data_IF_735218258208
#
_entry.id   IF_735218258208
#
_cell.length_a   1.000
_cell.length_b   1.000
_cell.length_c   1.000
_cell.angle_alpha   90.00
_cell.angle_beta   90.00
_cell.angle_gamma   90.00
#
_symmetry.space_group_name_H-M   'P 1'
#
loop_
_entity.id
_entity.type
_entity.pdbx_description
1 polymer ?
#
# COMPACT_ATOMS: atom_id res chain seq x y z
N UNK A 1 -9.24 12.11 -24.52
CA UNK A 1 -8.47 12.34 -23.39
C UNK A 1 -8.43 11.60 -22.17
N UNK A 2 -9.42 10.34 -22.26
CA UNK A 2 -9.30 8.97 -21.36
C UNK A 2 -8.59 8.46 -20.88
N UNK A 3 -7.98 7.96 -23.08
CA UNK A 3 -7.01 6.84 -23.39
C UNK A 3 -5.69 7.43 -22.54
N UNK A 4 -4.87 8.73 -22.73
CA UNK A 4 -4.10 9.16 -22.15
C UNK A 4 -4.11 9.01 -20.71
N UNK A 5 -5.21 9.59 -20.14
CA UNK A 5 -4.90 8.92 -18.25
C UNK A 5 -5.02 7.72 -17.85
N UNK A 6 -5.56 7.40 -18.52
CA UNK A 6 -5.52 5.81 -17.84
C UNK A 6 -4.05 5.19 -18.13
N UNK A 7 -3.87 5.33 -19.69
CA UNK A 7 -1.89 5.21 -19.77
C UNK A 7 -1.06 5.76 -18.71
N UNK A 8 -1.35 7.08 -18.21
CA UNK A 8 -0.40 7.43 -17.12
C UNK A 8 -0.84 6.66 -15.66
N UNK A 9 -2.33 6.18 -15.20
CA UNK A 9 -2.15 5.86 -14.15
C UNK A 9 -1.60 4.24 -13.92
N UNK A 10 -1.75 3.74 -15.21
CA UNK A 10 -0.86 2.51 -15.68
C UNK A 10 0.65 2.61 -15.29
N UNK A 11 0.99 3.37 -15.98
CA UNK A 11 2.54 3.90 -15.84
C UNK A 11 2.72 3.91 -14.00
N UNK A 12 1.86 5.09 -13.77
CA UNK A 12 2.34 5.32 -12.18
C UNK A 12 1.90 3.91 -11.84
N UNK A 13 0.89 2.74 -12.05
CA UNK A 13 1.08 2.01 -11.05
C UNK A 13 1.97 0.92 -11.62
N UNK A 14 2.91 0.56 -12.38
CA UNK A 14 3.91 0.14 -12.92
C UNK A 14 5.43 0.83 -12.01
N UNK A 15 5.46 1.91 -11.50
CA UNK A 15 6.46 2.63 -10.81
C UNK A 15 6.35 2.38 -9.41
N UNK A 16 4.78 2.19 -9.01
CA UNK A 16 4.82 1.99 -7.77
C UNK A 16 5.04 0.61 -7.22
N UNK A 17 4.47 -0.46 -7.89
CA UNK A 17 5.12 -1.79 -7.95
C UNK A 17 6.36 -1.85 -8.11
N UNK A 18 7.03 -1.04 -8.59
CA UNK A 18 8.39 -1.40 -8.81
C UNK A 18 9.54 -0.69 -7.88
N UNK A 19 9.09 0.66 -7.47
CA UNK A 19 9.32 1.36 -6.01
C UNK A 19 8.73 0.23 -4.75
N UNK A 20 7.96 -0.21 -4.67
CA UNK A 20 7.91 -1.06 -3.24
C UNK A 20 8.52 -2.57 -3.85
N UNK A 21 8.46 -3.23 -4.55
CA UNK A 21 9.57 -4.32 -4.76
C UNK A 21 10.58 -4.19 -4.67
N UNK A 22 11.20 -3.02 -5.28
CA UNK A 22 12.91 -3.16 -5.67
C UNK A 22 13.23 -2.10 -3.88
N UNK A 23 12.30 -1.36 -3.63
CA UNK A 23 12.53 -0.62 -2.23
C UNK A 23 12.53 -2.30 -1.33
N UNK A 24 11.95 -3.02 -1.10
CA UNK A 24 12.09 -4.26 0.04
C UNK A 24 12.91 -4.71 -0.07
N UNK A 25 13.45 -5.31 -1.77
CA UNK A 25 14.92 -6.03 -1.92
C UNK A 25 15.94 -5.00 -1.20
N UNK A 26 16.12 -4.07 -0.93
CA UNK A 26 16.72 -3.43 -0.66
C UNK A 26 16.96 -2.98 0.87
N UNK A 27 15.54 -3.35 1.33
CA UNK A 27 15.68 -3.08 3.07
C UNK A 27 15.99 -4.30 3.23
N UNK A 28 15.58 -5.48 2.48
CA UNK A 28 15.98 -7.34 3.08
C UNK A 28 17.93 -7.29 2.97
N UNK A 29 18.57 -6.68 1.89
CA UNK A 29 19.82 -6.69 1.93
C UNK A 29 20.49 -5.54 2.44
N UNK A 30 20.07 -4.94 3.46
CA UNK A 30 20.55 -3.87 4.27
C UNK A 30 20.33 -4.79 5.85
N UNK A 31 18.91 -5.29 6.00
CA UNK A 31 18.74 -5.76 7.19
C UNK A 31 19.38 -7.39 6.98
N UNK A 32 20.07 -8.27 6.66
CA UNK A 32 20.91 -9.02 6.77
C UNK A 32 22.45 -8.87 6.89
N UNK A 33 22.93 -7.49 7.08
CA UNK A 33 23.88 -7.03 7.97
C UNK A 33 23.48 -6.64 9.15
N UNK A 34 22.17 -6.31 9.88
CA UNK A 34 21.89 -5.73 10.66
C UNK A 34 21.55 -7.15 11.90
N UNK A 35 21.21 -8.46 11.05
CA UNK A 35 21.32 -9.47 11.37
C UNK A 35 22.47 -10.67 11.70
N UNK A 36 23.43 -9.51 11.39
CA UNK A 36 24.37 -10.79 11.58
C UNK A 36 25.66 -10.21 12.87
N UNK A 37 25.85 -11.43 13.42
CA UNK A 37 26.37 -11.33 15.21
C UNK A 37 27.63 -10.93 14.88
N UNK A 38 28.17 -11.51 13.73
CA UNK A 38 29.93 -10.90 13.46
C UNK A 38 30.37 -10.03 13.74
N UNK A 39 29.44 -8.97 13.24
CA UNK A 39 29.61 -7.35 13.15
C UNK A 39 29.36 -6.59 14.39
N UNK A 40 29.99 -5.50 14.71
CA UNK A 40 30.06 -4.56 15.97
C UNK A 40 28.75 -4.53 16.32
N UNK A 41 28.25 -3.84 16.98
CA UNK A 41 27.01 -3.02 17.38
C UNK A 41 27.08 -1.76 16.36
N UNK A 42 27.91 -1.14 16.20
CA UNK A 42 27.97 0.07 15.06
C UNK A 42 27.82 0.19 14.59
N UNK A 43 28.32 -0.62 13.32
CA UNK A 43 28.14 -1.62 12.11
C UNK A 43 26.94 -1.88 11.97
N UNK A 44 25.98 -2.31 12.92
CA UNK A 44 24.80 -3.34 12.75
C UNK A 44 23.93 -1.89 12.65
N UNK A 45 24.13 -0.93 13.99
CA UNK A 45 23.57 0.81 13.65
C UNK A 45 23.52 1.68 12.80
N UNK A 46 24.54 1.44 11.92
CA UNK A 46 24.43 2.17 10.09
C UNK A 46 23.77 1.35 9.66
N UNK A 47 24.10 0.05 9.42
CA UNK A 47 23.09 -0.59 8.60
C UNK A 47 21.49 -0.63 8.97
N UNK A 48 21.22 -0.35 10.24
CA UNK A 48 20.03 -0.08 10.07
C UNK A 48 19.36 0.60 9.72
N UNK A 49 20.59 2.18 10.13
CA UNK A 49 19.94 3.60 9.89
C UNK A 49 19.50 3.51 8.10
N UNK A 50 20.50 2.79 7.14
CA UNK A 50 20.24 2.72 5.80
C UNK A 50 18.92 1.69 5.70
N UNK A 51 18.42 1.03 6.28
CA UNK A 51 17.71 -0.02 5.95
C UNK A 51 16.44 0.88 6.15
N UNK A 52 16.42 2.00 7.34
CA UNK A 52 15.35 2.67 7.46
C UNK A 52 15.12 4.01 6.61
N UNK A 53 16.44 4.42 5.94
CA UNK A 53 16.32 5.83 4.99
C UNK A 53 15.89 4.85 2.79
N UNK A 54 15.70 3.48 3.17
CA UNK A 54 14.94 3.06 1.98
C UNK A 54 13.70 2.49 2.59
N UNK A 55 13.18 2.33 3.54
CA UNK A 55 12.10 1.83 4.05
C UNK A 55 10.96 2.47 3.58
N UNK A 56 11.32 3.98 3.70
CA UNK A 56 10.32 5.11 3.31
C UNK A 56 10.11 5.04 1.92
N UNK A 57 10.42 4.19 0.95
CA UNK A 57 10.08 4.19 -0.94
C UNK A 57 8.61 3.03 -0.72
N UNK A 58 9.17 1.91 -0.22
CA UNK A 58 8.25 0.69 -0.27
C UNK A 58 7.18 1.09 0.81
N UNK A 59 7.19 1.80 1.84
CA UNK A 59 6.22 2.19 2.42
C UNK A 59 5.24 3.45 1.66
N UNK A 60 5.78 3.90 0.84
CA UNK A 60 5.08 5.03 0.08
C UNK A 60 4.45 4.87 -1.31
N UNK A 61 5.00 3.81 -1.45
CA UNK A 61 4.94 2.80 -3.40
C UNK A 61 3.90 2.42 -2.64
N UNK A 62 3.69 1.24 -2.15
CA UNK A 62 2.45 0.61 -1.73
C UNK A 62 1.08 1.10 -1.45
N UNK A 63 1.18 2.24 -0.54
CA UNK A 63 0.00 2.84 -0.19
C UNK A 63 -0.61 3.91 -1.53
N UNK A 64 0.42 4.34 -2.23
CA UNK A 64 -0.01 4.74 -3.71
C UNK A 64 -0.39 4.20 -4.07
N UNK A 65 -0.53 2.23 -4.37
CA UNK A 65 -1.06 1.96 -5.17
C UNK A 65 -2.60 1.83 -5.24
N UNK A 66 -3.02 2.14 -3.84
CA UNK A 66 -4.47 1.96 -3.33
C UNK A 66 -5.27 2.70 -4.14
N UNK A 67 -4.89 4.08 -4.25
CA UNK A 67 -6.35 5.32 -5.27
C UNK A 67 -6.14 5.04 -6.72
N UNK A 68 -4.49 4.63 -7.47
CA UNK A 68 -3.95 4.28 -8.69
C UNK A 68 -4.85 2.76 -8.85
N UNK A 69 -4.92 1.92 -8.14
CA UNK A 69 -5.51 0.89 -8.58
C UNK A 69 -7.36 0.63 -8.45
N UNK A 70 -7.79 1.57 -7.55
CA UNK A 70 -9.14 1.81 -7.42
C UNK A 70 -9.65 2.82 -8.52
N UNK A 71 -9.06 3.96 -9.20
CA UNK A 71 -8.69 5.02 -10.35
C UNK A 71 -9.22 4.23 -11.30
N UNK A 72 -8.21 2.92 -11.89
CA UNK A 72 -8.12 2.36 -13.03
C UNK A 72 -8.96 1.26 -13.07
N UNK A 73 -9.18 0.32 -11.79
CA UNK A 73 -10.92 -0.29 -11.58
C UNK A 73 -12.24 0.53 -12.30
N UNK A 74 -12.30 1.82 -11.73
CA UNK A 74 -13.38 2.45 -12.42
C UNK A 74 -13.26 2.82 -13.57
N UNK A 75 -12.35 3.20 -14.37
CA UNK A 75 -12.12 3.02 -15.71
C UNK A 75 -12.62 1.55 -16.49
N UNK A 76 -12.75 0.48 -15.62
CA UNK A 76 -13.00 -0.50 -16.64
C UNK A 76 -14.46 -1.32 -16.30
N UNK A 77 -14.86 -0.35 -15.08
CA UNK A 77 -16.09 -0.76 -14.11
C UNK A 77 -15.96 -1.64 -13.54
N UNK A 78 -15.36 -2.23 -12.69
CA UNK A 78 -14.74 -3.47 -12.17
C UNK A 78 -14.83 -2.92 -10.31
N UNK A 79 -14.94 -1.87 -10.49
CA UNK A 79 -14.29 -0.99 -9.10
C UNK A 79 -15.87 -1.00 -8.23
N UNK A 80 -15.72 -1.48 -7.17
CA UNK A 80 -16.66 -1.02 -6.27
C UNK A 80 -16.82 0.30 -5.61
N UNK A 81 -15.61 1.15 -5.30
CA UNK A 81 -15.20 3.05 -5.58
C UNK A 81 -15.34 3.28 -7.17
N UNK A 82 -16.81 3.99 -7.08
CA UNK A 82 -16.50 4.75 -8.73
C UNK A 82 -16.96 6.54 -8.46
N UNK A 83 -16.85 7.63 -9.63
CA UNK A 83 -16.94 8.57 -9.67
C UNK A 83 -16.67 9.22 -8.54
N UNK A 84 -17.51 10.31 -7.54
CA UNK A 84 -17.06 10.91 -6.74
C UNK A 84 -15.87 10.24 -5.18
N UNK A 85 -16.20 8.80 -5.41
CA UNK A 85 -15.75 7.82 -4.52
C UNK A 85 -13.98 7.48 -4.77
N UNK A 86 -13.67 7.96 -6.08
CA UNK A 86 -12.46 7.95 -6.48
C UNK A 86 -11.23 8.71 -6.16
N UNK A 87 -11.79 10.23 -6.46
CA UNK A 87 -11.16 11.57 -5.60
C UNK A 87 -11.28 11.51 -4.04
N UNK A 88 -12.26 11.07 -3.20
CA UNK A 88 -12.29 10.78 -1.55
C UNK A 88 -10.97 9.92 -1.69
N UNK A 89 -10.41 9.09 -2.16
CA UNK A 89 -9.44 7.58 -1.98
C UNK A 89 -8.25 8.50 -2.34
N UNK A 90 -8.19 9.42 -3.37
CA UNK A 90 -6.78 9.76 -3.43
C UNK A 90 -6.53 10.58 -2.24
N UNK A 91 -7.50 11.91 -1.77
CA UNK A 91 -7.14 12.58 -0.82
C UNK A 91 -6.78 11.93 0.54
N UNK A 92 -7.75 10.48 0.98
CA UNK A 92 -7.59 9.93 2.24
C UNK A 92 -6.10 9.21 1.98
N UNK A 93 -5.47 8.79 0.72
CA UNK A 93 -4.45 7.79 0.49
C UNK A 93 -3.41 9.06 0.65
N UNK A 94 -2.94 10.47 0.18
CA UNK A 94 -2.27 11.25 0.67
C UNK A 94 -2.26 12.02 2.05
N UNK A 95 -3.58 11.56 2.68
CA UNK A 95 -3.71 11.82 4.03
C UNK A 95 -2.83 10.67 5.22
N UNK A 96 -3.18 9.55 4.80
CA UNK A 96 -2.16 8.55 5.13
C UNK A 96 -0.96 8.35 4.63
N UNK A 97 -0.32 8.64 3.65
CA UNK A 97 1.08 9.20 3.11
C UNK A 97 1.56 9.79 4.29
N UNK A 98 0.96 11.40 4.09
CA UNK A 98 1.40 12.25 5.09
C UNK A 98 1.41 11.76 6.74
N UNK A 99 1.23 11.05 7.11
CA UNK A 99 1.16 10.42 8.59
C UNK A 99 2.57 9.55 8.76
N UNK A 100 2.77 8.43 7.39
CA UNK A 100 3.98 7.67 7.33
C UNK A 100 5.07 8.73 7.30
N UNK A 101 4.80 9.37 6.34
CA UNK A 101 6.16 10.51 6.01
C UNK A 101 6.16 11.57 7.62
N UNK A 102 5.62 11.56 8.26
CA UNK A 102 5.88 11.99 9.52
C UNK A 102 5.72 11.30 10.66
N UNK A 103 6.03 9.97 10.31
CA UNK A 103 6.31 9.10 11.30
C UNK A 103 7.87 8.48 11.25
N UNK A 104 8.18 9.01 10.29
CA UNK A 104 9.64 9.06 9.68
C UNK A 104 10.38 9.98 9.88
N UNK A 105 10.02 11.42 10.12
CA UNK A 105 10.76 12.59 10.31
C UNK A 105 10.89 12.62 11.66
N UNK A 106 9.82 11.83 12.41
CA UNK A 106 9.85 12.03 14.10
C UNK A 106 10.12 10.48 14.58
N UNK A 107 11.22 10.06 13.75
CA UNK A 107 11.61 8.87 14.30
C UNK A 107 12.55 8.70 15.81
N UNK A 108 12.57 7.76 16.38
CA UNK A 108 13.28 7.85 17.57
C UNK A 108 12.79 8.91 18.87
N UNK A 109 11.38 9.30 18.23
CA UNK A 109 10.76 10.51 19.25
C UNK A 109 9.88 9.70 19.90
N UNK A 110 8.89 9.92 21.04
CA UNK A 110 7.51 9.24 21.35
C UNK A 110 6.46 10.06 20.50
N UNK A 111 6.33 10.94 19.79
CA UNK A 111 5.66 11.29 18.51
C UNK A 111 5.74 10.67 17.59
N UNK A 112 6.68 10.22 17.12
CA UNK A 112 6.69 9.15 16.29
C UNK A 112 6.52 7.66 16.26
N UNK A 113 6.58 7.10 17.59
CA UNK A 113 5.97 5.97 18.03
C UNK A 113 4.55 6.40 17.62
N UNK A 114 3.59 7.38 18.36
CA UNK A 114 2.67 7.12 18.22
C UNK A 114 1.78 7.77 17.31
N UNK A 115 1.87 8.47 16.20
CA UNK A 115 2.38 8.48 14.90
C UNK A 115 2.34 7.09 14.30
N UNK A 116 3.13 6.28 14.40
CA UNK A 116 3.47 4.72 14.05
C UNK A 116 2.46 3.93 14.31
N UNK A 117 1.86 4.14 15.71
CA UNK A 117 0.50 3.36 16.12
C UNK A 117 -1.01 3.99 15.41
N UNK A 118 -0.75 4.99 15.19
CA UNK A 118 -2.13 5.62 14.37
C UNK A 118 -2.07 5.21 12.85
N UNK A 119 -0.79 4.99 12.45
CA UNK A 119 -0.92 4.29 11.00
C UNK A 119 -1.18 2.78 11.07
N UNK A 120 -0.69 2.32 11.75
CA UNK A 120 -1.16 0.48 12.28
C UNK A 120 -2.84 0.50 12.54
N UNK A 121 -3.56 1.64 13.18
CA UNK A 121 -5.03 1.70 13.31
C UNK A 121 -5.37 1.70 12.03
N UNK A 122 -4.98 2.81 11.11
CA UNK A 122 -5.14 3.25 9.32
C UNK A 122 -5.62 1.88 8.71
N UNK A 123 -4.37 1.15 8.77
CA UNK A 123 -4.19 -0.38 8.45
C UNK A 123 -5.38 -1.58 9.22
N UNK A 124 -5.53 -1.46 10.15
CA UNK A 124 -7.00 -2.23 10.93
C UNK A 124 -7.62 -2.01 10.40
N UNK A 125 -8.08 -0.86 9.23
CA UNK A 125 -9.49 -0.75 8.87
C UNK A 125 -9.71 -0.89 7.44
N UNK A 126 -8.44 -0.41 6.90
CA UNK A 126 -8.58 -0.59 5.56
C UNK A 126 -8.27 -2.04 4.56
N UNK A 127 -7.48 -2.91 5.66
CA UNK A 127 -7.13 -4.39 5.63
C UNK A 127 -8.81 -4.80 5.51
N UNK A 128 -9.03 -5.02 6.42
CA UNK A 128 -10.57 -5.75 6.24
C UNK A 128 -11.78 -5.05 5.54
N UNK A 129 -11.78 -3.81 4.86
CA UNK A 129 -12.26 -3.09 3.92
C UNK A 129 -11.87 -3.48 2.60
N UNK A 130 -10.75 -4.03 2.12
CA UNK A 130 -10.15 -4.17 0.83
C UNK A 130 -10.58 -5.92 1.29
N UNK A 131 -10.42 -6.65 2.37
CA UNK A 131 -10.65 -8.27 2.16
C UNK A 131 -12.42 -8.48 1.62
N UNK A 132 -13.24 -7.42 2.53
CA UNK A 132 -14.77 -7.52 2.42
C UNK A 132 -14.97 -6.91 0.69
N UNK A 133 -14.60 -6.12 0.43
CA UNK A 133 -14.84 -5.24 -0.98
C UNK A 133 -13.76 -6.87 -2.38
N UNK A 134 -13.25 -6.88 -1.90
CA UNK A 134 -12.84 -7.85 -2.53
C UNK A 134 -13.72 -9.27 -2.60
N UNK A 135 -13.88 -9.65 -1.50
CA UNK A 135 -14.04 -10.75 -1.15
C UNK A 135 -15.51 -10.87 -1.61
N UNK A 136 -16.45 -10.38 -1.09
CA UNK A 136 -17.80 -9.81 -1.81
C UNK A 136 -17.91 -10.39 -2.82
N UNK A 137 -17.11 -9.04 -4.08
CA UNK A 137 -16.99 -9.74 -5.66
C UNK A 137 -16.50 -10.87 -5.92
N UNK A 138 -15.51 -11.52 -4.93
CA UNK A 138 -15.36 -13.21 -5.54
C UNK A 138 -16.44 -14.14 -5.10
N UNK A 139 -17.32 -13.79 -4.21
CA UNK A 139 -18.55 -14.71 -3.40
C UNK A 139 -19.85 -14.55 -4.10
N UNK A 140 -20.07 -13.68 -4.55
CA UNK A 140 -21.59 -13.24 -4.79
C UNK A 140 -21.55 -12.99 -6.44
N UNK A 141 -19.90 -12.40 -7.37
CA UNK A 141 -19.90 -12.15 -8.43
C UNK A 141 -20.46 -10.98 -9.12
N UNK A 142 -20.94 -10.06 -8.12
CA UNK A 142 -21.46 -8.73 -8.49
C UNK A 142 -20.36 -7.56 -7.37
N UNK A 143 -20.53 -6.70 -7.54
CA UNK A 143 -19.62 -5.49 -7.04
C UNK A 143 -20.38 -4.88 -6.35
N UNK A 144 -19.90 -4.81 -4.62
CA UNK A 144 -20.22 -4.31 -3.79
C UNK A 144 -20.73 -2.73 -3.99
N UNK A 145 -22.32 -2.13 -3.43
CA UNK A 145 -22.58 -0.68 -3.75
C UNK A 145 -23.26 -0.41 -4.79
N UNK A 146 -22.83 -0.73 -5.89
CA UNK A 146 -23.38 -0.83 -7.09
C UNK A 146 -24.31 -2.02 -7.83
N UNK A 147 -23.98 -3.31 -7.34
CA UNK A 147 -24.67 -4.53 -7.78
C UNK A 147 -24.90 -4.91 -9.22
N UNK A 148 -23.59 -4.12 -9.56
CA UNK A 148 -23.15 -4.46 -11.16
C UNK A 148 -22.45 -6.60 -10.86
N UNK A 149 -22.74 -7.39 -12.20
CA UNK A 149 -22.24 -8.16 -12.37
C UNK A 149 -21.07 -8.22 -13.17
N UNK A 150 -20.07 -8.93 -12.31
CA UNK A 150 -18.86 -9.00 -12.98
C UNK A 150 -18.64 -9.67 -14.07
N UNK A 151 -19.36 -10.42 -14.76
CA UNK A 151 -19.45 -11.41 -16.08
C UNK A 151 -18.09 -12.20 -16.00
N UNK A 152 -17.53 -12.75 -14.87
CA UNK A 152 -16.47 -13.73 -14.96
C UNK A 152 -15.05 -12.94 -14.62
N UNK A 153 -14.78 -11.39 -14.63
CA UNK A 153 -13.88 -10.48 -14.73
C UNK A 153 -13.36 -10.45 -13.28
N UNK A 154 -12.89 -11.51 -12.05
CA UNK A 154 -12.80 -11.87 -10.51
C UNK A 154 -11.64 -11.31 -10.86
N UNK A 155 -10.52 -10.67 -12.02
CA UNK A 155 -9.52 -10.55 -11.86
C UNK A 155 -9.09 -8.86 -10.62
N UNK A 156 -9.93 -8.06 -10.99
CA UNK A 156 -9.61 -6.92 -10.10
C UNK A 156 -9.96 -7.32 -8.46
N UNK A 157 -10.90 -8.30 -8.40
CA UNK A 157 -11.24 -8.68 -7.02
C UNK A 157 -10.56 -9.59 -6.19
N UNK A 158 -9.69 -10.74 -6.88
CA UNK A 158 -8.92 -10.81 -6.58
C UNK A 158 -7.57 -10.17 -6.28
N UNK A 159 -7.52 -9.17 -7.04
CA UNK A 159 -6.09 -7.96 -6.66
C UNK A 159 -6.40 -7.61 -5.49
N UNK A 160 -7.73 -6.76 -5.47
CA UNK A 160 -8.32 -6.40 -4.22
C UNK A 160 -8.09 -6.96 -2.82
N UNK A 161 -8.53 -8.26 -2.51
CA UNK A 161 -7.94 -8.86 -1.91
C UNK A 161 -6.94 -9.72 -1.64
N UNK A 162 -6.17 -10.25 -2.25
CA UNK A 162 -4.57 -9.93 -2.56
C UNK A 162 -3.93 -8.96 -1.72
N UNK A 163 -4.21 -8.14 -2.01
CA UNK A 163 -3.33 -6.81 -1.57
C UNK A 163 -3.83 -6.12 -0.17
N UNK A 164 -4.76 -6.90 0.80
CA UNK A 164 -4.94 -6.95 1.82
C UNK A 164 -3.92 -7.76 2.59
N UNK A 165 -4.42 -8.90 1.95
CA UNK A 165 -2.58 -9.40 2.27
C UNK A 165 -1.52 -9.28 2.27
N UNK A 166 -0.94 -8.46 1.31
CA UNK A 166 0.40 -7.62 1.14
C UNK A 166 0.09 -7.06 2.36
N UNK A 167 -0.57 -6.04 2.80
CA UNK A 167 -0.87 -5.19 4.05
C UNK A 167 -0.68 -5.25 4.61
N UNK A 168 -0.96 -6.92 5.14
CA UNK A 168 -0.53 -7.36 6.63
C UNK A 168 0.60 -7.58 7.05
N UNK A 169 1.65 -7.80 5.47
CA UNK A 169 2.96 -8.12 5.49
C UNK A 169 3.76 -7.15 6.40
N UNK A 170 3.34 -5.67 5.94
CA UNK A 170 3.50 -4.40 6.80
C UNK A 170 3.71 -4.09 8.22
N UNK A 171 2.52 -4.92 8.73
CA UNK A 171 2.22 -5.24 10.40
C UNK A 171 3.09 -5.92 10.92
N UNK A 172 3.18 -7.17 10.20
CA UNK A 172 3.76 -8.25 10.71
C UNK A 172 5.47 -7.85 10.84
N UNK A 173 5.77 -6.73 10.24
CA UNK A 173 7.56 -6.46 10.44
C UNK A 173 7.53 -5.76 11.50
N UNK A 174 7.09 -5.11 12.03
CA UNK A 174 6.82 -3.88 12.88
C UNK A 174 7.88 -4.17 14.44
#
# INVERSE_FOLDING_TARGET
MDIIMHDVLRWLHVIFAAYWLGGEWGVFNASTYVANGKLTIDDRLRHMETAYRIDILPRSAIIWLLPVGFHMGDNYGLSPITGIGVPIVWVATAIWWCVIFAAFKHRGTKLGIKITEFDDKIRYIVIPGLWFLGGYTLFTGEVFGTGEEVYGQYWFAAKLFFFGFILCIGLALR
#
